data_IF_594163903295
#
_entry.id   IF_594163903295
#
_cell.length_a   1.000
_cell.length_b   1.000
_cell.length_c   1.000
_cell.angle_alpha   90.00
_cell.angle_beta   90.00
_cell.angle_gamma   90.00
#
_symmetry.space_group_name_H-M   'P 1'
#
loop_
_entity.id
_entity.type
_entity.pdbx_description
1 polymer ?
#
# COMPACT_ATOMS: atom_id res chain seq x y z
N UNK A 1 -31.44 -3.36 -32.15
CA UNK A 1 -31.12 -4.22 -32.38
C UNK A 1 -29.67 -4.27 -31.57
N UNK A 2 -29.48 -5.63 -30.92
CA UNK A 2 -27.81 -5.94 -30.05
C UNK A 2 -26.36 -5.83 -30.61
N UNK A 3 -26.88 -5.79 -32.11
CA UNK A 3 -25.49 -5.86 -32.72
C UNK A 3 -25.06 -4.46 -33.22
N UNK A 4 -25.96 -3.62 -33.32
CA UNK A 4 -25.97 -1.83 -33.68
C UNK A 4 -25.75 -1.10 -32.34
N UNK A 5 -25.98 -1.91 -31.14
CA UNK A 5 -25.16 -1.47 -29.96
C UNK A 5 -23.77 -1.69 -29.64
N UNK A 6 -23.49 -3.14 -29.99
CA UNK A 6 -22.22 -3.61 -30.00
C UNK A 6 -20.97 -3.05 -30.86
N UNK A 7 -21.81 -2.61 -32.17
CA UNK A 7 -20.71 -2.10 -33.12
C UNK A 7 -20.66 -0.42 -32.67
N UNK A 8 -21.77 0.35 -32.07
CA UNK A 8 -21.59 1.75 -31.61
C UNK A 8 -20.39 1.81 -30.68
N UNK A 9 -20.40 0.77 -29.97
CA UNK A 9 -19.83 1.26 -28.39
C UNK A 9 -18.38 0.78 -28.89
N UNK A 10 -18.43 -0.21 -30.14
CA UNK A 10 -16.71 -0.61 -30.44
C UNK A 10 -16.08 0.65 -31.25
N UNK A 11 -16.89 1.55 -32.00
CA UNK A 11 -15.78 2.77 -32.51
C UNK A 11 -15.90 3.94 -31.99
N UNK A 12 -16.57 3.66 -30.65
CA UNK A 12 -16.70 5.40 -30.35
C UNK A 12 -16.09 5.83 -28.88
N UNK A 13 -15.65 4.56 -28.27
CA UNK A 13 -15.11 4.76 -26.90
C UNK A 13 -13.81 4.34 -26.86
N UNK A 14 -12.79 5.06 -26.38
CA UNK A 14 -11.71 4.84 -25.73
C UNK A 14 -11.38 4.14 -24.50
N UNK A 15 -11.54 2.77 -24.62
CA UNK A 15 -11.96 1.79 -24.00
C UNK A 15 -11.03 1.84 -22.10
N UNK A 16 -9.77 2.51 -22.28
CA UNK A 16 -9.03 2.26 -21.46
C UNK A 16 -7.67 2.65 -21.30
N UNK A 17 -7.06 3.84 -20.66
CA UNK A 17 -5.90 4.66 -20.94
C UNK A 17 -5.65 4.78 -19.19
N UNK A 18 -4.36 3.51 -19.00
CA UNK A 18 -3.31 4.07 -17.50
C UNK A 18 -2.21 4.87 -18.19
N UNK A 19 -1.55 6.18 -17.53
CA UNK A 19 -0.35 6.05 -17.38
C UNK A 19 -0.03 6.45 -16.47
N UNK A 20 0.99 6.17 -15.31
CA UNK A 20 2.10 6.28 -14.92
C UNK A 20 3.14 6.73 -14.61
N UNK A 21 3.45 8.05 -14.19
CA UNK A 21 5.23 8.16 -14.07
C UNK A 21 5.95 8.53 -12.36
N UNK A 22 6.58 7.81 -12.15
CA UNK A 22 6.94 7.72 -10.69
C UNK A 22 8.49 8.57 -11.04
N UNK A 23 8.65 9.19 -9.72
CA UNK A 23 10.52 9.48 -9.71
C UNK A 23 10.26 9.06 -8.28
N UNK A 24 11.62 8.37 -7.94
CA UNK A 24 12.59 7.67 -6.67
C UNK A 24 13.38 8.79 -6.41
N UNK A 25 13.76 9.19 -5.04
CA UNK A 25 14.92 9.14 -4.90
C UNK A 25 15.29 9.07 -3.32
N UNK A 26 16.91 8.18 -2.77
CA UNK A 26 17.48 7.50 -2.03
C UNK A 26 18.33 7.83 -1.54
N UNK A 27 18.63 7.89 -0.06
CA UNK A 27 20.29 8.68 0.37
C UNK A 27 20.32 7.54 1.33
N UNK A 28 21.44 6.57 1.58
CA UNK A 28 22.46 6.12 2.39
C UNK A 28 23.28 6.97 3.26
N UNK A 29 23.39 6.66 4.33
CA UNK A 29 24.12 7.40 5.14
C UNK A 29 24.97 6.63 6.40
N UNK A 30 25.84 5.64 6.03
CA UNK A 30 26.72 4.99 7.45
C UNK A 30 27.38 5.90 8.40
N UNK A 31 27.56 6.01 9.67
CA UNK A 31 27.83 6.16 11.07
C UNK A 31 28.42 4.87 10.91
N UNK A 32 30.06 5.52 11.42
CA UNK A 32 31.08 4.48 12.56
C UNK A 32 30.89 2.73 11.62
N UNK A 33 30.77 2.73 10.47
CA UNK A 33 30.17 1.48 9.89
C UNK A 33 29.24 0.59 10.71
N UNK A 34 28.35 0.67 11.10
CA UNK A 34 27.53 0.08 12.45
C UNK A 34 26.17 0.39 12.51
N UNK A 35 25.92 2.39 11.85
CA UNK A 35 24.80 2.87 12.05
C UNK A 35 24.19 3.18 10.48
N UNK A 36 23.62 3.42 10.03
CA UNK A 36 22.95 3.72 8.75
C UNK A 36 21.66 4.44 8.82
N UNK A 37 21.51 5.40 8.43
CA UNK A 37 20.32 6.90 7.93
C UNK A 37 20.13 6.22 6.85
N UNK A 38 18.45 5.96 6.56
CA UNK A 38 17.86 5.88 4.81
C UNK A 38 16.80 6.50 4.94
N UNK A 39 17.21 7.98 3.99
CA UNK A 39 16.06 9.22 3.87
C UNK A 39 15.75 8.63 2.62
N UNK A 40 14.52 9.14 1.82
CA UNK A 40 14.13 9.16 0.59
C UNK A 40 12.45 9.69 0.48
N UNK A 41 12.12 9.58 -0.75
CA UNK A 41 10.77 9.90 -1.18
C UNK A 41 10.73 9.46 -2.20
N UNK A 42 8.76 9.40 -2.87
CA UNK A 42 8.47 9.08 -3.83
C UNK A 42 7.64 10.27 -4.44
N UNK A 43 7.39 10.30 -5.63
CA UNK A 43 6.33 11.33 -6.52
C UNK A 43 5.81 10.03 -7.06
N UNK A 44 4.48 9.91 -7.42
CA UNK A 44 3.67 9.51 -8.09
C UNK A 44 2.86 10.21 -9.05
N UNK A 45 2.94 10.11 -10.61
CA UNK A 45 1.08 10.97 -10.69
C UNK A 45 0.60 9.62 -11.55
N UNK A 46 -0.51 9.48 -11.28
CA UNK A 46 -1.65 8.47 -12.12
C UNK A 46 -2.70 9.12 -12.91
N UNK A 47 -2.77 8.29 -13.86
CA UNK A 47 -3.76 9.25 -15.31
C UNK A 47 -4.44 8.26 -15.35
N UNK A 48 -5.84 7.77 -15.25
CA UNK A 48 -6.86 6.95 -15.56
C UNK A 48 -8.36 7.33 -16.54
N UNK A 49 -8.03 6.96 -17.72
CA UNK A 49 -9.47 6.92 -18.18
C UNK A 49 -9.99 5.35 -18.68
N UNK A 50 -11.15 5.37 -17.78
CA UNK A 50 -12.18 4.13 -18.18
C UNK A 50 -13.16 4.55 -18.54
N UNK A 51 -13.32 3.63 -19.61
CA UNK A 51 -15.37 3.67 -19.70
C UNK A 51 -15.99 2.89 -18.74
N UNK A 52 -15.56 2.46 -17.65
CA UNK A 52 -16.13 2.01 -16.37
C UNK A 52 -16.12 3.27 -15.40
N UNK A 53 -15.74 4.61 -16.04
CA UNK A 53 -16.15 5.80 -15.35
C UNK A 53 -17.55 6.47 -15.54
N UNK A 54 -18.02 7.09 -14.98
CA UNK A 54 -19.06 7.98 -15.58
C UNK A 54 -18.76 8.97 -16.77
N UNK A 55 -19.42 9.39 -17.68
CA UNK A 55 -19.47 9.75 -18.94
C UNK A 55 -18.08 9.79 -19.94
N UNK A 56 -17.25 8.57 -19.31
CA UNK A 56 -16.05 8.05 -19.75
C UNK A 56 -14.86 9.30 -19.56
N UNK A 57 -15.27 9.56 -17.83
CA UNK A 57 -14.47 10.36 -16.93
C UNK A 57 -13.34 9.66 -17.04
N UNK A 58 -11.96 11.47 -17.08
CA UNK A 58 -10.78 10.86 -16.96
C UNK A 58 -10.06 11.63 -15.07
N UNK A 59 -9.54 11.03 -14.67
CA UNK A 59 -8.75 10.98 -13.57
C UNK A 59 -7.61 11.48 -13.45
N UNK A 60 -7.02 11.85 -13.09
CA UNK A 60 -5.37 12.41 -12.46
C UNK A 60 -5.62 11.78 -10.43
N UNK A 61 -4.25 11.43 -10.20
CA UNK A 61 -4.00 11.36 -9.05
C UNK A 61 -2.57 11.97 -8.66
N UNK A 62 -2.75 12.32 -7.82
CA UNK A 62 -1.17 12.61 -7.74
C UNK A 62 -0.36 11.71 -6.17
N UNK A 63 0.57 11.08 -6.21
CA UNK A 63 0.93 11.09 -4.49
C UNK A 63 2.10 11.33 -4.25
N UNK A 64 2.41 11.54 -3.27
CA UNK A 64 4.11 12.01 -2.87
C UNK A 64 4.32 11.39 -1.16
N UNK A 65 5.23 10.69 -0.72
CA UNK A 65 5.99 10.20 0.18
C UNK A 65 7.14 10.95 0.47
N UNK A 66 7.58 10.91 1.67
CA UNK A 66 9.12 10.97 2.35
C UNK A 66 9.52 10.14 3.47
N UNK A 67 10.21 9.17 3.09
CA UNK A 67 10.54 8.44 4.67
C UNK A 67 11.94 8.85 5.06
N UNK A 68 12.12 8.41 6.62
CA UNK A 68 13.26 7.94 7.30
C UNK A 68 13.72 6.53 7.59
N UNK A 69 14.87 6.27 8.25
CA UNK A 69 14.83 4.80 8.47
C UNK A 69 15.77 4.52 9.27
N UNK A 70 16.16 5.05 10.14
CA UNK A 70 17.79 4.52 11.37
C UNK A 70 17.97 2.94 11.72
N UNK A 71 19.04 2.27 11.36
CA UNK A 71 19.27 1.41 11.58
C UNK A 71 20.57 1.18 12.26
N UNK A 72 20.60 0.80 13.85
CA UNK A 72 21.38 0.61 14.93
C UNK A 72 21.40 -0.20 15.60
N UNK A 73 22.88 -0.37 15.74
CA UNK A 73 23.45 -1.45 16.39
C UNK A 73 24.99 -0.83 17.39
N UNK A 74 24.09 -1.00 18.26
CA UNK A 74 24.80 -0.39 19.69
C UNK A 74 25.49 -1.33 19.99
N UNK A 75 25.35 -2.61 19.99
CA UNK A 75 26.28 -4.07 20.06
C UNK A 75 26.36 -5.38 19.48
N UNK A 76 26.76 -6.18 19.19
CA UNK A 76 27.01 -7.33 18.30
C UNK A 76 26.15 -8.01 18.34
N UNK A 77 24.97 -7.75 19.54
CA UNK A 77 23.91 -8.85 19.70
C UNK A 77 22.72 -8.48 19.19
N UNK A 78 22.64 -6.78 19.48
CA UNK A 78 21.39 -6.06 19.56
C UNK A 78 21.11 -5.11 18.10
N UNK A 79 20.59 -5.33 17.66
CA UNK A 79 20.04 -4.20 16.40
C UNK A 79 18.54 -3.70 16.45
N UNK A 80 18.47 -2.53 16.05
CA UNK A 80 17.20 -1.64 16.12
C UNK A 80 16.93 -1.01 15.04
N UNK A 81 16.02 -0.99 14.26
CA UNK A 81 15.37 -0.53 13.24
C UNK A 81 14.84 0.19 13.45
N UNK A 82 14.33 1.30 13.11
CA UNK A 82 13.17 2.60 13.64
C UNK A 82 13.12 3.52 12.03
N UNK A 83 11.52 3.88 11.94
CA UNK A 83 11.91 4.58 10.48
C UNK A 83 10.16 4.89 10.78
N UNK A 84 9.99 6.19 9.76
CA UNK A 84 8.42 6.70 9.84
C UNK A 84 8.28 6.93 8.23
N UNK A 85 7.26 7.19 7.20
CA UNK A 85 6.86 7.15 6.31
C UNK A 85 5.60 8.15 6.13
N UNK A 86 5.99 8.91 5.67
CA UNK A 86 4.58 10.08 5.81
C UNK A 86 4.09 9.83 4.11
N UNK A 87 2.80 9.82 3.76
CA UNK A 87 2.05 9.64 2.81
C UNK A 87 1.32 10.76 2.54
N UNK A 88 0.85 11.32 1.39
CA UNK A 88 0.22 12.52 0.66
C UNK A 88 -0.67 12.09 -0.85
N UNK A 89 -2.03 12.05 -0.82
CA UNK A 89 -2.75 11.66 -1.89
C UNK A 89 -3.81 12.71 -1.87
N UNK A 90 -3.58 13.10 -3.40
CA UNK A 90 -4.16 14.89 -3.58
C UNK A 90 -5.70 14.04 -4.04
N UNK A 91 -6.35 13.82 -4.22
CA UNK A 91 -7.46 12.85 -4.55
C UNK A 91 -8.12 12.70 -3.89
N UNK A 92 -8.08 11.85 -2.74
CA UNK A 92 -8.59 11.81 -1.55
C UNK A 92 -7.71 12.36 -0.55
N UNK A 93 -7.52 13.81 -0.93
CA UNK A 93 -6.67 14.46 0.33
C UNK A 93 -6.22 14.01 1.97
N UNK A 94 -5.93 12.51 0.90
CA UNK A 94 -5.77 11.74 2.69
C UNK A 94 -4.28 12.26 2.61
N UNK A 95 -3.59 12.23 4.32
CA UNK A 95 -2.26 12.14 4.90
C UNK A 95 -2.22 11.48 5.67
N UNK A 96 -0.82 10.23 5.84
CA UNK A 96 -0.96 9.54 6.66
C UNK A 96 0.66 9.38 7.12
N UNK A 97 0.44 9.35 8.41
CA UNK A 97 2.12 8.09 9.15
C UNK A 97 2.42 7.35 9.24
N UNK A 98 2.97 6.59 8.94
CA UNK A 98 3.38 5.10 9.08
C UNK A 98 4.54 4.61 9.39
N UNK A 99 4.71 4.32 10.87
CA UNK A 99 5.44 4.07 11.90
C UNK A 99 6.04 2.99 11.95
N UNK A 100 7.28 2.43 11.79
CA UNK A 100 8.09 0.91 11.55
C UNK A 100 8.89 1.09 12.96
N UNK A 101 8.97 -0.43 13.79
CA UNK A 101 10.18 -0.46 14.45
C UNK A 101 10.31 -2.12 14.34
N UNK A 102 11.52 -2.52 14.08
CA UNK A 102 11.83 -3.97 14.19
C UNK A 102 13.30 -4.05 15.54
N UNK A 103 13.08 -4.84 16.14
CA UNK A 103 14.19 -5.41 16.70
C UNK A 103 14.85 -6.50 16.48
N UNK A 104 15.97 -6.88 16.95
CA UNK A 104 16.59 -7.93 17.02
C UNK A 104 17.98 -8.32 18.24
N UNK A 105 17.84 -9.27 19.04
CA UNK A 105 18.39 -10.14 19.60
C UNK A 105 19.50 -11.32 19.65
N UNK A 106 20.53 -11.26 19.42
CA UNK A 106 21.32 -12.80 19.00
C UNK A 106 22.07 -13.28 20.81
N UNK A 107 21.94 -14.66 21.02
CA UNK A 107 22.43 -15.09 22.28
C UNK A 107 22.70 -16.50 21.32
N UNK A 108 24.48 -16.23 21.26
CA UNK A 108 24.76 -17.73 20.62
C UNK A 108 24.50 -18.37 19.40
N UNK A 109 23.70 -19.74 19.44
CA UNK A 109 23.41 -20.04 18.29
C UNK A 109 21.35 -19.59 17.96
N UNK A 110 21.09 -18.63 18.93
CA UNK A 110 19.86 -18.14 18.91
C UNK A 110 19.50 -16.90 18.14
N UNK A 111 18.84 -16.43 17.83
CA UNK A 111 18.38 -14.77 17.34
C UNK A 111 17.00 -14.84 17.77
N UNK A 112 16.33 -14.01 18.06
CA UNK A 112 14.64 -13.41 18.67
C UNK A 112 14.82 -11.76 17.75
N UNK A 113 13.45 -11.81 17.32
CA UNK A 113 13.12 -10.87 16.49
C UNK A 113 11.80 -10.08 16.92
N UNK A 114 11.47 -9.10 16.60
CA UNK A 114 9.93 -8.60 17.28
C UNK A 114 9.85 -7.11 15.92
N UNK A 115 9.05 -7.45 15.53
CA UNK A 115 8.91 -6.22 14.50
C UNK A 115 7.21 -5.64 15.22
N UNK A 116 7.08 -4.36 14.66
CA UNK A 116 6.00 -3.62 14.71
C UNK A 116 6.23 -2.61 13.24
N UNK A 117 4.72 -2.51 12.14
CA UNK A 117 4.66 -1.95 11.52
C UNK A 117 3.14 -1.34 11.26
N UNK A 118 2.63 -0.63 10.93
CA UNK A 118 1.84 0.52 10.95
C UNK A 118 1.86 0.25 9.16
N UNK A 119 0.43 -0.72 8.30
CA UNK A 119 0.32 -0.17 7.11
C UNK A 119 -0.48 0.82 6.36
N UNK A 120 -1.01 0.92 5.69
CA UNK A 120 -1.78 2.05 5.56
C UNK A 120 -2.24 1.92 3.47
N UNK A 121 -3.26 2.12 3.41
CA UNK A 121 -3.73 1.60 1.72
C UNK A 121 -4.83 2.97 1.43
N UNK A 122 -4.17 4.04 0.95
CA UNK A 122 -5.58 5.19 0.04
C UNK A 122 -6.30 4.18 -1.12
N UNK A 123 -7.71 4.46 -0.86
CA UNK A 123 -8.77 4.51 -1.89
C UNK A 123 -7.99 4.51 -3.28
N UNK A 124 -7.96 3.74 -4.57
CA UNK A 124 -8.00 3.96 -5.86
C UNK A 124 -8.80 4.91 -6.78
N UNK A 125 -8.61 5.18 -7.51
CA UNK A 125 -9.43 6.17 -8.50
C UNK A 125 -10.81 5.31 -9.19
N UNK A 126 -10.82 4.13 -9.35
CA UNK A 126 -11.00 2.82 -9.43
C UNK A 126 -12.35 2.67 -8.28
N UNK A 127 -11.88 2.35 -7.00
CA UNK A 127 -12.95 2.48 -6.03
C UNK A 127 -13.64 3.98 -5.77
N UNK A 128 -13.02 4.89 -5.81
CA UNK A 128 -13.59 6.01 -5.78
C UNK A 128 -14.73 6.55 -6.97
N UNK A 129 -14.42 5.84 -8.23
CA UNK A 129 -15.74 6.69 -9.34
C UNK A 129 -15.84 5.65 -10.06
N UNK A 130 -15.65 4.57 -9.85
CA UNK A 130 -16.34 3.47 -10.69
C UNK A 130 -17.77 3.72 -11.17
N UNK A 131 -18.69 3.94 -12.08
CA UNK A 131 -19.69 3.54 -12.56
C UNK A 131 -20.41 2.75 -13.26
N UNK A 132 -20.74 1.45 -14.08
CA UNK A 132 -21.04 0.55 -15.03
C UNK A 132 -21.54 -0.88 -14.27
N UNK A 133 -22.05 -1.30 -15.94
CA UNK A 133 -22.38 -2.69 -15.53
C UNK A 133 -22.38 -3.77 -15.29
N UNK A 134 -21.90 -4.82 -14.49
CA UNK A 134 -21.14 -5.96 -14.51
C UNK A 134 -22.23 -6.88 -15.46
N UNK A 135 -21.65 -7.34 -16.71
CA UNK A 135 -22.75 -8.48 -16.93
C UNK A 135 -24.32 -7.93 -17.27
N UNK A 136 -24.43 -6.75 -17.15
CA UNK A 136 -25.75 -6.28 -17.30
C UNK A 136 -27.11 -6.97 -16.10
N UNK A 137 -26.08 -7.22 -14.78
CA UNK A 137 -26.55 -8.04 -14.09
C UNK A 137 -27.04 -7.11 -12.58
N UNK A 138 -25.35 -6.22 -12.50
CA UNK A 138 -25.29 -5.66 -10.98
C UNK A 138 -24.59 -4.02 -11.65
N UNK A 139 -24.85 -3.39 -10.81
CA UNK A 139 -24.33 -2.18 -10.99
C UNK A 139 -23.69 -1.92 -9.78
N UNK A 140 -22.20 -1.10 -10.17
CA UNK A 140 -21.22 -1.22 -9.79
C UNK A 140 -21.31 0.18 -9.42
N UNK A 141 -21.45 0.55 -8.18
CA UNK A 141 -21.13 2.29 -7.83
C UNK A 141 -19.11 2.42 -7.21
N UNK A 142 -18.59 3.13 -7.30
CA UNK A 142 -17.55 4.14 -6.50
C UNK A 142 -18.07 4.87 -5.24
N UNK A 143 -17.31 4.83 -4.61
CA UNK A 143 -17.59 6.11 -3.43
C UNK A 143 -16.48 6.93 -3.00
N UNK A 144 -16.59 8.20 -3.82
CA UNK A 144 -15.41 9.04 -3.56
C UNK A 144 -15.15 9.80 -1.52
N UNK A 145 -15.90 9.50 -0.99
CA UNK A 145 -15.81 9.30 0.59
C UNK A 145 -15.41 8.11 1.36
N UNK A 146 -14.95 7.12 0.40
CA UNK A 146 -14.00 6.46 0.88
C UNK A 146 -12.77 6.79 2.03
N UNK A 147 -12.80 6.22 2.78
CA UNK A 147 -11.53 6.40 4.22
C UNK A 147 -10.56 5.07 3.85
N UNK A 148 -9.37 5.61 3.95
CA UNK A 148 -8.13 4.96 3.76
C UNK A 148 -8.36 3.53 4.80
N UNK A 149 -7.82 2.36 4.63
CA UNK A 149 -7.19 1.44 5.09
C UNK A 149 -6.12 1.77 5.56
N UNK A 150 -6.23 1.36 7.49
CA UNK A 150 -5.29 1.44 7.92
C UNK A 150 -4.72 -0.12 8.18
N UNK A 151 -3.60 -0.76 9.26
CA UNK A 151 -3.27 -2.17 9.24
C UNK A 151 -2.09 -1.78 10.80
N UNK A 152 -2.04 -2.21 11.75
CA UNK A 152 -1.34 -2.69 12.53
C UNK A 152 -0.59 -4.05 12.48
N UNK A 153 0.61 -4.58 11.86
CA UNK A 153 1.64 -5.59 11.87
C UNK A 153 2.03 -5.50 13.12
N UNK A 154 1.99 -6.88 14.05
CA UNK A 154 2.93 -7.11 14.76
C UNK A 154 3.77 -8.81 14.40
N UNK A 155 4.85 -8.73 14.38
CA UNK A 155 5.00 -10.39 14.70
C UNK A 155 6.34 -10.37 15.67
N UNK A 156 7.00 -11.50 15.69
CA UNK A 156 7.93 -12.06 16.54
C UNK A 156 7.92 -13.55 16.48
N UNK A 157 9.73 -13.62 16.09
CA UNK A 157 10.11 -14.56 15.22
C UNK A 157 11.20 -14.89 16.31
N UNK A 158 11.67 -16.72 16.61
CA UNK A 158 12.67 -17.17 17.07
C UNK A 158 13.54 -17.93 16.36
N UNK A 159 14.78 -17.83 15.97
CA UNK A 159 15.65 -18.92 15.05
C UNK A 159 16.85 -19.07 16.30
N UNK A 160 17.29 -20.75 16.22
CA UNK A 160 18.31 -21.12 16.15
C UNK A 160 19.04 -21.73 15.07
N UNK A 161 20.46 -21.52 14.95
CA UNK A 161 21.68 -22.12 13.75
C UNK A 161 22.50 -22.56 14.65
N UNK A 162 22.40 -24.17 14.42
CA UNK A 162 23.48 -24.67 14.58
C UNK A 162 24.29 -25.60 13.32
N UNK A 163 25.44 -25.67 13.23
CA UNK A 163 26.05 -26.64 12.27
C UNK A 163 25.47 -26.30 10.95
N UNK A 164 24.43 -27.52 10.47
CA UNK A 164 23.72 -27.42 9.28
C UNK A 164 22.24 -27.37 9.71
N UNK A 165 22.06 -27.35 10.99
CA UNK A 165 20.54 -27.06 11.14
C UNK A 165 19.97 -25.69 11.69
N UNK A 166 18.73 -25.33 10.69
CA UNK A 166 18.42 -23.72 11.23
C UNK A 166 16.85 -23.97 11.58
N UNK A 167 16.33 -23.58 12.97
CA UNK A 167 14.71 -23.83 12.83
C UNK A 167 14.56 -22.21 13.09
N UNK A 168 13.64 -21.70 12.62
CA UNK A 168 12.72 -20.68 12.80
C UNK A 168 11.60 -20.80 13.07
N UNK A 169 10.80 -20.27 14.24
CA UNK A 169 9.62 -20.03 14.29
C UNK A 169 8.76 -19.03 14.39
N UNK A 170 7.96 -18.85 13.77
CA UNK A 170 7.21 -16.97 13.49
C UNK A 170 6.17 -17.72 13.72
N UNK A 171 5.40 -15.91 15.00
CA UNK A 171 4.48 -15.69 15.15
C UNK A 171 3.98 -14.48 14.49
N UNK A 172 2.69 -14.06 13.64
CA UNK A 172 2.13 -12.37 13.36
C UNK A 172 0.97 -12.36 13.52
N UNK A 173 0.25 -11.16 13.83
CA UNK A 173 -0.88 -10.79 14.27
C UNK A 173 -1.29 -9.43 13.37
N UNK A 174 -1.90 -9.70 12.75
CA UNK A 174 -2.87 -8.08 11.93
C UNK A 174 -3.88 -7.70 12.18
N UNK A 175 -4.13 -6.28 12.72
CA UNK A 175 -5.34 -5.69 12.96
C UNK A 175 -5.45 -5.08 11.71
N UNK A 176 -6.73 -4.92 11.24
CA UNK A 176 -7.26 -3.97 9.82
C UNK A 176 -8.33 -3.27 10.04
N UNK A 177 -8.09 -1.71 9.91
CA UNK A 177 -9.58 -0.66 10.33
C UNK A 177 -9.35 -0.31 8.97
N UNK A 178 -11.33 0.06 8.78
CA UNK A 178 -11.54 0.97 8.04
C UNK A 178 -11.28 0.20 6.48
N UNK A 179 -11.63 -1.40 6.01
CA UNK A 179 -11.28 -2.23 5.10
C UNK A 179 -12.11 -1.83 3.80
N UNK A 180 -11.80 -1.49 2.95
CA UNK A 180 -12.45 -1.02 1.47
C UNK A 180 -12.94 -2.46 1.05
N UNK A 181 -14.12 -2.90 1.25
CA UNK A 181 -15.05 -4.04 0.40
C UNK A 181 -15.93 -3.82 -0.49
N UNK A 182 -16.72 -4.17 -1.36
CA UNK A 182 -17.60 -3.97 -2.05
C UNK A 182 -18.78 -4.55 -0.80
N UNK A 183 -20.38 -3.72 -1.01
CA UNK A 183 -21.26 -4.55 -0.02
C UNK A 183 -22.63 -4.67 -1.45
N UNK A 184 -23.28 -5.08 -1.60
CA UNK A 184 -24.55 -5.24 -1.97
C UNK A 184 -25.36 -4.64 -1.52
N UNK A 185 -26.22 -3.74 -2.61
CA UNK A 185 -27.18 -2.78 -1.77
C UNK A 185 -28.57 -3.34 -2.73
N UNK A 186 -29.70 -4.27 -2.05
CA UNK A 186 -30.79 -4.12 -2.93
C UNK A 186 -31.42 -2.75 -2.69
N UNK A 187 -32.01 -2.08 -3.80
CA UNK A 187 -32.92 -1.29 -3.88
C UNK A 187 -34.28 -2.07 -3.60
N UNK A 188 -34.66 -2.05 -2.13
CA UNK A 188 -36.13 -2.12 -1.83
C UNK A 188 -37.02 -0.90 -2.10
N UNK A 189 -37.53 -0.86 -3.44
CA UNK A 189 -38.57 0.22 -3.52
C UNK A 189 -39.90 -0.59 -2.94
#
# INVERSE_FOLDING_TARGET
DKSDYLVSYKNDIRDYSNVQHSVRALYNYTFNDKNTLTVGGDYLRDYLMSYQFKENADYTMHSADAFGQFDWNPTEHFNVIAGLRFDYFSESNVRHFSPHLGLMYKIGNCSLRGSYAQGFRSPTLKEMHMNFYMANTMMIYGNPDLEPETSHNFSLSGEYTKNRYNFTLTGYYNLVHDRIEYTSFRDTD
#
